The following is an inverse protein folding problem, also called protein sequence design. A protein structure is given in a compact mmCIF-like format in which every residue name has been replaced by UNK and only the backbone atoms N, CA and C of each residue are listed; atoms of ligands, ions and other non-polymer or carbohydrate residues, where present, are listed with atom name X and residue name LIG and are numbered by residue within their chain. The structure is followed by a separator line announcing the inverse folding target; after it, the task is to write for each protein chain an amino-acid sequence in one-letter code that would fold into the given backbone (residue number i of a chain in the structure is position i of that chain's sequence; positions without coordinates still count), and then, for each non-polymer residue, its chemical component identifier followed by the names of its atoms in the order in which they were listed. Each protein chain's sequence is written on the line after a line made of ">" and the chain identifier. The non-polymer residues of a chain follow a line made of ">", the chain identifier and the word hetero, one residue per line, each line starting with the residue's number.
data_IF_628215049067
#
_entry.id   IF_628215049067
#
_cell.length_a   1.000
_cell.length_b   1.000
_cell.length_c   1.000
_cell.angle_alpha   90.00
_cell.angle_beta   90.00
_cell.angle_gamma   90.00
#
_symmetry.space_group_name_H-M   'P 1'
#
loop_
_entity.id
_entity.type
_entity.pdbx_description
1 polymer ?
#
# COMPACT_ATOMS: atom_id res chain seq x y z
N UNK A 1 -15.57 5.11 -41.18
CA UNK A 1 -14.58 3.48 -40.48
C UNK A 1 -15.53 3.36 -39.44
N UNK A 2 -15.92 2.02 -39.46
CA UNK A 2 -17.16 1.32 -38.33
C UNK A 2 -16.52 1.23 -37.17
N UNK A 3 -17.51 1.96 -36.05
CA UNK A 3 -16.80 1.55 -34.41
C UNK A 3 -16.64 -0.13 -34.07
N UNK A 4 -17.02 -1.17 -35.21
CA UNK A 4 -16.59 -2.31 -34.87
C UNK A 4 -15.62 -2.79 -34.91
N UNK A 5 -14.51 -2.16 -35.51
CA UNK A 5 -13.40 -2.59 -36.40
C UNK A 5 -12.42 -2.00 -35.35
N UNK A 6 -12.43 -1.09 -34.31
CA UNK A 6 -11.26 -0.77 -33.81
C UNK A 6 -11.56 -1.68 -32.31
N UNK A 7 -9.99 -1.63 -31.99
CA UNK A 7 -9.63 -2.40 -31.17
C UNK A 7 -10.08 -1.65 -29.92
N UNK A 8 -10.71 -2.38 -28.68
CA UNK A 8 -11.59 -2.08 -27.54
C UNK A 8 -10.51 -2.82 -26.27
N UNK A 9 -10.05 -4.17 -26.54
CA UNK A 9 -9.38 -4.63 -24.87
C UNK A 9 -8.16 -5.16 -25.39
N UNK A 10 -7.64 -5.44 -24.84
CA UNK A 10 -6.33 -6.24 -24.46
C UNK A 10 -6.17 -7.82 -25.53
N UNK A 11 -7.60 -8.18 -25.43
CA UNK A 11 -7.82 -9.41 -26.49
C UNK A 11 -7.38 -9.31 -27.91
N UNK A 12 -8.01 -7.95 -28.04
CA UNK A 12 -8.55 -7.50 -29.94
C UNK A 12 -6.83 -7.20 -30.20
N UNK A 13 -6.05 -6.57 -29.15
CA UNK A 13 -4.43 -5.95 -29.70
C UNK A 13 -3.53 -7.40 -29.90
N UNK A 14 -3.67 -8.43 -28.48
CA UNK A 14 -3.07 -9.53 -28.93
C UNK A 14 -2.76 -10.09 -30.26
N UNK A 15 -4.38 -10.46 -30.30
CA UNK A 15 -5.37 -10.76 -31.37
C UNK A 15 -4.61 -10.71 -32.76
N UNK A 16 -4.72 -9.18 -32.67
CA UNK A 16 -4.40 -8.22 -33.93
C UNK A 16 -3.15 -8.27 -34.19
N UNK A 17 -2.31 -8.54 -33.51
CA UNK A 17 -0.78 -8.55 -33.78
C UNK A 17 -0.31 -10.11 -34.14
N UNK A 18 -1.24 -10.75 -33.52
CA UNK A 18 -0.94 -12.30 -34.17
C UNK A 18 -1.02 -12.34 -35.75
N UNK A 19 -2.21 -12.01 -36.02
CA UNK A 19 -2.52 -11.57 -37.00
C UNK A 19 -2.02 -11.12 -37.96
N UNK A 20 -1.14 -9.96 -37.69
CA UNK A 20 -0.05 -9.07 -38.47
C UNK A 20 0.85 -10.20 -39.19
N UNK A 21 1.43 -10.54 -37.69
CA UNK A 21 2.69 -11.62 -37.91
C UNK A 21 2.25 -12.78 -38.42
N UNK A 22 1.57 -12.64 -38.56
CA UNK A 22 0.69 -14.17 -39.10
C UNK A 22 0.94 -15.51 -38.78
N UNK A 23 1.56 -15.33 -36.91
CA UNK A 23 1.64 -16.27 -36.39
C UNK A 23 0.20 -17.53 -35.99
N UNK A 24 0.48 -18.43 -35.77
CA UNK A 24 -0.60 -19.42 -35.91
C UNK A 24 -1.46 -19.67 -33.95
N UNK A 25 -2.83 -19.14 -34.13
CA UNK A 25 -3.47 -18.60 -32.50
C UNK A 25 -3.62 -19.78 -31.96
N UNK A 26 -3.58 -20.09 -30.77
CA UNK A 26 -3.92 -21.23 -30.24
C UNK A 26 -2.74 -21.72 -29.28
N UNK A 27 -1.23 -21.62 -29.91
CA UNK A 27 0.24 -21.64 -29.25
C UNK A 27 0.48 -20.50 -28.02
N UNK A 28 0.61 -21.57 -27.00
CA UNK A 28 0.47 -20.25 -26.04
C UNK A 28 1.87 -19.80 -25.43
N UNK A 29 3.02 -20.38 -26.03
CA UNK A 29 4.10 -19.73 -26.14
C UNK A 29 4.17 -18.83 -26.50
N UNK A 30 3.47 -18.31 -28.05
CA UNK A 30 3.62 -17.36 -29.02
C UNK A 30 2.60 -16.29 -28.17
N UNK A 31 1.59 -16.85 -27.82
CA UNK A 31 0.76 -16.13 -26.89
C UNK A 31 0.70 -14.98 -25.92
N UNK A 32 1.84 -15.57 -25.00
CA UNK A 32 2.48 -15.35 -23.84
C UNK A 32 3.60 -14.38 -24.40
N UNK A 33 4.36 -14.89 -25.70
CA UNK A 33 5.62 -13.44 -25.85
C UNK A 33 4.64 -12.29 -26.77
N UNK A 34 3.34 -12.55 -27.21
CA UNK A 34 2.47 -11.31 -27.87
C UNK A 34 2.60 -10.42 -26.88
N UNK A 35 1.62 -11.23 -25.66
CA UNK A 35 1.54 -10.27 -24.53
C UNK A 35 2.53 -9.68 -23.87
N UNK A 36 3.85 -9.91 -23.51
CA UNK A 36 4.70 -9.58 -23.02
C UNK A 36 5.19 -8.13 -24.09
N UNK A 37 5.46 -8.27 -25.36
CA UNK A 37 5.51 -7.68 -26.34
C UNK A 37 4.79 -5.98 -25.99
N UNK A 38 3.13 -6.41 -26.30
CA UNK A 38 2.41 -5.48 -25.87
C UNK A 38 2.71 -4.63 -24.77
N UNK A 39 3.20 -5.41 -23.37
CA UNK A 39 3.40 -4.47 -22.46
C UNK A 39 4.29 -4.00 -22.23
N UNK A 40 5.37 -4.50 -23.11
CA UNK A 40 6.73 -3.52 -22.96
C UNK A 40 6.46 -2.54 -23.78
N UNK A 41 5.76 -2.57 -25.09
CA UNK A 41 5.71 -1.25 -25.74
C UNK A 41 4.75 -0.60 -24.86
N UNK A 42 3.57 -0.82 -23.69
CA UNK A 42 3.38 -0.01 -23.31
C UNK A 42 3.70 0.80 -22.27
N UNK A 43 4.93 -0.32 -21.63
CA UNK A 43 5.58 0.31 -20.59
C UNK A 43 6.46 1.64 -21.07
N UNK A 44 6.90 1.21 -22.64
CA UNK A 44 7.83 2.56 -23.09
C UNK A 44 6.61 3.30 -23.35
N UNK A 45 5.78 2.90 -23.72
CA UNK A 45 4.98 4.58 -23.78
C UNK A 45 4.35 5.53 -22.57
N UNK A 46 4.58 4.72 -21.55
CA UNK A 46 4.74 5.63 -20.48
C UNK A 46 5.62 6.24 -19.77
N UNK A 47 6.82 5.68 -20.24
CA UNK A 47 8.08 6.49 -19.80
C UNK A 47 8.82 7.22 -21.20
N UNK A 48 8.67 6.98 -22.41
CA UNK A 48 9.21 7.18 -23.68
C UNK A 48 8.02 9.00 -23.64
N UNK A 49 6.84 9.19 -23.46
CA UNK A 49 6.13 10.17 -23.78
C UNK A 49 6.39 11.26 -22.40
N UNK A 50 6.68 11.13 -21.49
CA UNK A 50 7.17 12.46 -20.36
C UNK A 50 5.89 12.15 -19.85
N UNK A 51 5.03 11.63 -19.14
CA UNK A 51 3.49 11.98 -18.42
C UNK A 51 2.78 12.97 -19.77
N UNK A 52 2.68 12.64 -20.96
CA UNK A 52 2.23 13.86 -21.68
C UNK A 52 0.60 13.11 -22.01
N UNK A 53 0.41 11.46 -21.74
CA UNK A 53 -0.35 10.69 -22.08
C UNK A 53 -1.77 10.99 -20.80
N UNK A 54 -2.68 11.86 -21.00
CA UNK A 54 -3.82 12.31 -20.18
C UNK A 54 -4.77 11.43 -19.92
N UNK A 55 -5.17 10.07 -20.83
CA UNK A 55 -5.49 8.73 -20.41
C UNK A 55 -4.99 7.67 -19.00
N UNK A 56 -3.76 7.73 -19.18
CA UNK A 56 -2.61 7.00 -17.99
C UNK A 56 -2.88 7.96 -16.88
N UNK A 57 -2.97 8.84 -16.71
CA UNK A 57 -3.08 9.53 -15.32
C UNK A 57 -4.59 9.19 -14.23
N UNK A 58 -4.50 9.09 -13.60
CA UNK A 58 -5.31 8.55 -12.74
C UNK A 58 -5.17 9.36 -11.11
N UNK A 59 -6.67 10.04 -10.02
CA UNK A 59 -6.45 9.94 -9.10
C UNK A 59 -6.94 8.75 -8.50
N UNK A 60 -5.97 8.99 -7.15
CA UNK A 60 -6.74 8.00 -5.69
C UNK A 60 -7.06 8.49 -4.48
N UNK A 61 -7.94 8.23 -3.83
CA UNK A 61 -7.95 8.63 -2.22
C UNK A 61 -7.47 8.01 -1.49
N UNK A 62 -6.94 8.55 -0.50
CA UNK A 62 -6.44 7.64 0.67
C UNK A 62 -6.72 8.39 2.05
N UNK A 63 -7.46 7.32 2.53
CA UNK A 63 -8.22 7.72 4.33
C UNK A 63 -7.05 7.41 5.04
N UNK A 64 -6.24 8.00 5.60
CA UNK A 64 -5.57 7.63 6.82
C UNK A 64 -6.50 7.08 8.30
N UNK A 65 -5.75 6.53 9.05
CA UNK A 65 -6.27 6.34 10.17
C UNK A 65 -5.66 6.79 11.58
N UNK A 66 -6.33 7.65 12.53
CA UNK A 66 -5.73 8.10 13.83
C UNK A 66 -5.52 7.10 14.37
N UNK A 67 -4.34 7.15 15.80
CA UNK A 67 -3.91 6.27 16.57
C UNK A 67 -4.91 5.30 17.10
N UNK A 68 -4.99 4.21 17.52
CA UNK A 68 -5.57 3.51 18.54
C UNK A 68 -5.24 2.98 20.00
N UNK A 69 -6.06 3.35 20.70
CA UNK A 69 -5.50 3.21 22.46
C UNK A 69 -6.22 2.54 22.99
N UNK A 70 -7.68 2.03 22.63
CA UNK A 70 -8.66 1.72 23.39
C UNK A 70 -8.90 0.19 24.44
N UNK A 71 -9.18 0.23 25.47
CA UNK A 71 -8.37 -1.00 26.23
C UNK A 71 -7.35 -1.03 26.78
N UNK A 72 -7.10 -2.36 27.62
CA UNK A 72 -5.67 -2.75 27.75
C UNK A 72 -5.48 -4.36 27.19
N UNK A 73 -3.86 -4.28 27.29
CA UNK A 73 -3.46 -5.63 26.52
C UNK A 73 -2.47 -6.20 27.11
N UNK A 74 -2.26 -7.43 27.18
CA UNK A 74 -1.35 -8.65 28.36
C UNK A 74 -0.27 -9.13 26.89
N UNK A 75 0.81 -9.43 27.39
CA UNK A 75 1.59 -10.05 26.76
C UNK A 75 3.12 -10.98 27.28
N UNK A 76 3.26 -11.89 27.54
CA UNK A 76 4.00 -13.07 28.25
C UNK A 76 5.81 -12.46 27.79
N UNK A 77 6.71 -12.72 27.77
CA UNK A 77 7.98 -12.46 27.54
C UNK A 77 8.45 -13.53 26.97
N UNK A 78 8.51 -13.47 25.63
CA UNK A 78 8.94 -14.51 24.19
C UNK A 78 7.95 -14.93 23.43
N UNK A 79 6.85 -14.35 23.21
CA UNK A 79 5.42 -14.46 23.25
C UNK A 79 5.31 -13.48 21.90
N UNK A 80 4.42 -14.31 21.12
CA UNK A 80 3.66 -13.46 20.41
C UNK A 80 2.49 -12.95 19.77
N UNK A 81 1.67 -13.72 21.06
CA UNK A 81 0.38 -13.61 21.08
C UNK A 81 -0.17 -12.09 22.22
N UNK A 82 -0.78 -11.63 21.42
CA UNK A 82 -1.30 -10.80 22.37
C UNK A 82 -2.37 -10.69 22.77
N UNK A 83 -3.01 -10.46 23.81
CA UNK A 83 -4.63 -10.50 24.59
C UNK A 83 -5.00 -9.24 24.98
N UNK A 84 -5.98 -8.89 24.59
CA UNK A 84 -6.83 -8.06 24.75
C UNK A 84 -8.01 -8.03 25.55
N UNK A 85 -8.05 -6.70 26.29
CA UNK A 85 -9.16 -6.40 27.18
C UNK A 85 -9.92 -5.62 27.19
N UNK A 86 -11.23 -5.42 26.54
CA UNK A 86 -12.34 -4.26 26.51
C UNK A 86 -11.50 -3.29 24.65
N UNK A 87 -10.69 -4.34 24.16
CA UNK A 87 -10.22 -3.69 22.87
C UNK A 87 -11.38 -4.07 21.76
N UNK A 88 -11.49 -3.31 20.65
CA UNK A 88 -12.32 -3.56 19.70
C UNK A 88 -11.35 -3.46 18.52
N UNK A 89 -10.33 -4.81 18.13
CA UNK A 89 -9.47 -4.93 17.29
C UNK A 89 -9.77 -4.79 15.61
N UNK A 90 -10.83 -6.10 15.76
CA UNK A 90 -11.38 -6.57 14.53
C UNK A 90 -12.88 -5.75 14.43
N UNK A 91 -13.46 -5.02 15.19
CA UNK A 91 -14.36 -3.97 14.92
C UNK A 91 -13.72 -3.09 13.83
N UNK A 92 -15.22 -2.81 13.09
CA UNK A 92 -14.93 -1.81 12.02
C UNK A 92 -15.36 -0.35 12.61
N UNK A 93 -14.29 0.56 12.31
CA UNK A 93 -14.16 2.21 12.63
C UNK A 93 -15.24 2.28 11.53
N UNK A 94 -15.40 3.96 12.13
CA UNK A 94 -16.35 5.11 11.10
C UNK A 94 -16.14 5.18 9.22
N UNK A 95 -14.68 4.83 9.14
CA UNK A 95 -14.55 4.07 7.61
C UNK A 95 -14.65 2.96 7.06
N UNK A 96 -14.98 2.03 7.88
CA UNK A 96 -15.47 0.59 7.64
C UNK A 96 -14.27 -0.50 7.44
N UNK A 97 -13.03 0.25 8.11
CA UNK A 97 -11.96 -0.34 8.65
C UNK A 97 -11.29 -0.56 9.45
N UNK A 98 -11.30 -1.97 9.71
CA UNK A 98 -10.79 -2.48 11.38
C UNK A 98 -9.93 -1.65 11.99
N UNK A 99 -9.87 -1.22 13.58
CA UNK A 99 -9.27 -0.49 14.34
C UNK A 99 -7.78 -1.16 14.58
N UNK A 100 -7.53 -2.43 14.25
CA UNK A 100 -6.22 -3.39 14.22
C UNK A 100 -6.11 -3.49 12.76
N UNK A 101 -4.82 -3.66 12.37
CA UNK A 101 -4.79 -4.54 11.11
C UNK A 101 -3.51 -4.95 10.84
N UNK A 102 -3.13 -6.12 10.06
CA UNK A 102 -1.92 -6.88 10.00
C UNK A 102 -1.10 -5.50 9.07
N UNK A 103 0.42 -5.82 9.31
CA UNK A 103 1.16 -4.72 8.79
C UNK A 103 1.12 -3.72 9.52
N UNK A 104 0.00 -3.15 10.39
CA UNK A 104 0.08 -1.92 11.48
C UNK A 104 1.27 -2.06 12.57
N UNK A 105 1.59 -0.86 13.48
CA UNK A 105 2.12 -1.15 14.10
C UNK A 105 1.73 -1.08 15.81
N UNK A 106 2.84 -1.18 16.95
CA UNK A 106 2.38 -1.66 17.96
C UNK A 106 3.04 -0.87 19.11
N UNK A 107 2.96 0.28 20.00
CA UNK A 107 4.28 0.49 20.75
C UNK A 107 2.92 -0.67 22.43
N UNK A 108 3.92 -0.69 23.12
CA UNK A 108 3.14 -1.22 24.53
C UNK A 108 3.97 -0.78 25.75
N UNK A 109 2.92 -0.29 26.26
CA UNK A 109 3.31 0.06 28.20
C UNK A 109 3.78 1.50 27.56
N UNK A 110 4.18 2.43 26.44
CA UNK A 110 4.61 3.38 26.48
C UNK A 110 6.51 3.31 26.24
N UNK A 111 6.42 2.36 25.71
CA UNK A 111 8.19 1.58 25.45
C UNK A 111 8.28 2.84 23.94
N UNK A 112 9.73 2.01 24.18
CA UNK A 112 10.75 2.90 22.69
C UNK A 112 10.26 1.76 21.12
N UNK A 113 10.20 0.47 21.66
CA UNK A 113 10.32 -0.75 20.84
C UNK A 113 8.76 -0.76 20.02
N UNK A 114 9.09 -0.93 18.48
CA UNK A 114 7.59 -0.54 17.96
C UNK A 114 7.78 -1.88 17.38
N UNK A 115 6.77 -2.65 17.71
CA UNK A 115 6.25 -4.32 16.95
C UNK A 115 5.38 -3.61 16.12
N UNK A 116 5.57 -5.07 15.04
CA UNK A 116 4.63 -5.36 13.87
C UNK A 116 3.25 -6.31 14.01
N UNK A 117 2.12 -5.78 13.54
CA UNK A 117 1.21 -7.58 13.90
C UNK A 117 1.22 -7.38 12.46
N UNK A 118 1.18 -9.49 12.68
CA UNK A 118 1.21 -10.44 11.98
C UNK A 118 -0.38 -10.43 11.16
N UNK A 119 -0.77 -10.93 12.66
CA UNK A 119 -2.48 -11.10 12.33
C UNK A 119 -3.44 -10.31 13.31
N UNK A 120 -4.54 -10.23 13.21
CA UNK A 120 -5.87 -9.98 14.34
C UNK A 120 -6.96 -10.99 13.81
N UNK A 121 -6.57 -11.97 14.79
CA UNK A 121 -7.85 -13.04 15.16
C UNK A 121 -9.40 -12.59 15.52
N UNK A 122 -9.28 -11.79 16.29
CA UNK A 122 -10.56 -10.99 16.77
C UNK A 122 -10.55 -9.47 17.77
N UNK A 123 -11.58 -8.80 18.44
CA UNK A 123 -11.55 -7.86 18.72
C UNK A 123 -10.26 -8.46 19.83
N UNK A 124 -10.19 -8.85 20.69
CA UNK A 124 -9.14 -9.25 21.95
C UNK A 124 -8.14 -10.23 22.00
N UNK A 125 -7.94 -10.89 19.60
CA UNK A 125 -6.80 -11.76 19.85
C UNK A 125 -6.12 -10.91 18.79
N UNK A 126 -4.50 -10.67 18.47
CA UNK A 126 -3.45 -10.46 17.94
C UNK A 126 -2.54 -11.20 17.78
N UNK A 127 -1.40 -11.56 17.00
CA UNK A 127 0.02 -11.91 16.77
C UNK A 127 0.95 -10.65 15.97
N UNK A 128 2.05 -10.40 16.90
CA UNK A 128 3.10 -9.97 16.61
C UNK A 128 3.54 -10.30 15.31
N UNK A 129 4.40 -10.11 14.93
CA UNK A 129 5.15 -10.28 13.84
C UNK A 129 7.14 -11.32 14.36
N UNK A 130 7.44 -10.50 15.46
CA UNK A 130 8.63 -10.52 16.26
C UNK A 130 8.09 -10.82 17.85
N UNK A 131 9.11 -11.72 18.50
CA UNK A 131 8.88 -12.34 19.46
C UNK A 131 8.81 -10.74 20.62
N UNK A 132 8.12 -10.84 21.98
CA UNK A 132 8.06 -10.23 22.86
C UNK A 132 9.31 -9.75 23.63
N UNK A 133 10.41 -8.95 23.78
CA UNK A 133 11.22 -8.96 24.86
C UNK A 133 11.62 -8.68 25.57
N UNK A 134 10.60 -7.44 26.34
CA UNK A 134 10.57 -7.50 27.62
C UNK A 134 9.67 -8.38 28.62
N UNK A 135 10.20 -7.93 29.83
CA UNK A 135 9.15 -8.83 30.91
C UNK A 135 7.85 -8.74 30.42
N UNK A 136 7.25 -9.27 31.47
CA UNK A 136 5.83 -9.61 30.87
C UNK A 136 4.62 -8.46 31.64
N UNK A 137 3.94 -8.30 30.22
CA UNK A 137 2.87 -6.95 30.49
C UNK A 137 1.38 -7.49 30.97
N UNK A 138 0.72 -7.23 31.60
CA UNK A 138 -0.23 -7.33 31.74
C UNK A 138 -1.52 -6.06 32.23
N UNK A 139 -2.29 -6.06 31.95
CA UNK A 139 -3.51 -5.04 31.54
C UNK A 139 -2.61 -3.99 31.35
N UNK A 140 -1.72 -3.83 30.53
CA UNK A 140 -1.40 -2.38 30.15
C UNK A 140 -1.71 -1.79 28.68
N UNK A 141 -1.43 -0.29 28.77
CA UNK A 141 -1.79 0.69 28.27
C UNK A 141 -0.82 0.29 26.66
N UNK A 142 -1.45 0.87 25.34
CA UNK A 142 -0.86 0.32 24.54
C UNK A 142 -0.98 1.82 23.20
N UNK A 143 -0.61 1.48 22.35
CA UNK A 143 -0.57 2.85 21.08
C UNK A 143 -0.70 1.90 20.00
N UNK A 144 -1.52 1.28 19.55
CA UNK A 144 -1.19 1.10 17.52
C UNK A 144 -1.86 2.31 16.80
N UNK A 145 -0.73 2.14 15.85
CA UNK A 145 -0.76 3.40 14.39
C UNK A 145 -0.18 2.77 13.26
N UNK A 146 -0.54 3.05 12.52
CA UNK A 146 -0.09 2.90 10.93
C UNK A 146 0.89 4.22 10.52
N UNK A 147 1.52 3.69 9.59
CA UNK A 147 2.26 4.61 8.79
C UNK A 147 2.49 4.62 7.53
N UNK A 148 2.10 3.29 7.19
CA UNK A 148 2.18 2.43 5.55
C UNK A 148 0.71 2.24 5.06
N UNK A 149 0.33 2.79 4.16
CA UNK A 149 -0.84 2.52 3.44
C UNK A 149 -0.65 1.61 2.50
N UNK A 150 -1.50 1.05 1.77
CA UNK A 150 -1.63 0.35 0.29
C UNK A 150 -2.02 1.53 -0.47
N UNK A 151 -1.49 1.61 -1.42
CA UNK A 151 -2.00 2.48 -2.84
C UNK A 151 -2.63 1.39 -3.86
N UNK A 152 -3.33 2.30 -4.53
CA UNK A 152 -4.24 1.25 -6.01
C UNK A 152 -3.63 0.19 -6.13
N UNK A 153 -3.92 -0.62 -6.29
CA UNK A 153 -3.73 -2.06 -7.21
C UNK A 153 -2.69 -1.31 -8.85
N UNK A 154 -3.46 -0.52 -9.46
CA UNK A 154 -2.82 -0.73 -10.98
C UNK A 154 -1.46 0.76 -10.40
N UNK A 155 -1.36 1.11 -9.72
CA UNK A 155 -0.19 2.39 -8.95
C UNK A 155 1.45 2.07 -9.41
N UNK A 156 1.64 2.77 -10.81
CA UNK A 156 3.09 2.52 -11.49
C UNK A 156 3.82 3.39 -11.14
N UNK A 157 3.73 4.76 -10.86
CA UNK A 157 4.34 5.88 -10.26
C UNK A 157 3.51 6.72 -10.13
N UNK A 158 4.03 7.88 -8.94
CA UNK A 158 3.70 8.91 -9.01
C UNK A 158 3.80 10.12 -9.78
N UNK A 159 2.44 11.07 -10.29
CA UNK A 159 2.89 11.71 -11.66
C UNK A 159 4.07 12.90 -11.20
N UNK A 160 4.48 13.43 -9.58
CA UNK A 160 5.65 14.32 -9.25
C UNK A 160 6.25 13.28 -8.21
N UNK A 161 7.60 12.97 -8.66
CA UNK A 161 8.24 12.68 -7.78
C UNK A 161 8.85 13.73 -6.12
N UNK A 162 8.33 14.74 -5.75
CA UNK A 162 8.93 15.75 -5.26
C UNK A 162 7.32 15.61 -4.32
N UNK A 163 5.86 15.30 -4.57
CA UNK A 163 5.01 15.70 -3.82
C UNK A 163 4.23 14.55 -4.18
N UNK A 164 3.49 14.03 -2.93
CA UNK A 164 2.36 13.17 -3.13
C UNK A 164 0.79 13.21 -2.87
N UNK A 165 0.52 14.19 -2.66
CA UNK A 165 -1.33 14.85 -2.48
C UNK A 165 -1.28 15.93 -3.49
N UNK A 166 -2.65 15.84 -4.16
CA UNK A 166 -2.45 17.20 -5.34
C UNK A 166 -2.63 18.54 -4.77
N UNK A 167 -2.42 18.42 -3.70
CA UNK A 167 -2.56 20.27 -2.52
C UNK A 167 -0.74 20.49 -2.40
N UNK A 168 0.10 19.50 -2.38
CA UNK A 168 1.32 19.70 -2.55
C UNK A 168 1.96 19.24 -0.56
N UNK A 169 0.50 19.19 0.23
CA UNK A 169 0.94 19.46 1.44
C UNK A 169 2.30 18.44 2.16
N UNK A 170 1.98 17.03 1.31
CA UNK A 170 3.05 16.13 1.54
C UNK A 170 4.36 16.26 0.69
N UNK A 171 5.65 16.30 0.93
CA UNK A 171 6.75 16.26 0.27
C UNK A 171 6.63 14.29 -0.02
N UNK A 172 7.36 14.08 -1.34
CA UNK A 172 7.59 12.99 -1.96
C UNK A 172 9.08 12.88 -1.50
N UNK A 173 9.89 11.97 -0.65
CA UNK A 173 11.63 12.23 -0.77
C UNK A 173 11.86 10.47 -1.25
N UNK A 174 13.17 10.20 -1.80
CA UNK A 174 13.51 9.00 -1.95
C UNK A 174 13.93 7.84 -0.59
N UNK A 175 13.69 6.39 -1.16
CA UNK A 175 13.70 5.72 0.25
C UNK A 175 15.08 5.79 1.04
N UNK A 176 16.51 6.34 0.45
CA UNK A 176 17.63 6.12 1.13
C UNK A 176 17.74 6.91 2.40
N UNK A 177 16.97 8.90 1.95
CA UNK A 177 17.13 10.11 2.10
C UNK A 177 16.31 9.52 3.54
N UNK A 178 14.82 9.37 3.12
CA UNK A 178 13.76 8.89 4.06
C UNK A 178 14.78 8.02 5.31
N UNK A 179 15.32 7.08 5.30
CA UNK A 179 15.74 6.34 6.45
C UNK A 179 17.06 6.95 6.73
N UNK A 180 17.65 8.32 6.07
CA UNK A 180 18.79 8.77 6.92
C UNK A 180 18.22 9.64 7.87
N UNK A 181 17.25 10.79 7.06
CA UNK A 181 16.25 11.54 7.90
C UNK A 181 15.68 11.24 8.80
N UNK A 182 15.04 10.46 8.27
CA UNK A 182 13.46 10.00 9.52
C UNK A 182 13.57 8.43 10.34
N UNK A 183 14.36 8.15 10.62
CA UNK A 183 14.80 6.97 11.15
C UNK A 183 13.81 6.23 12.82
N UNK A 184 12.86 7.61 12.85
CA UNK A 184 11.87 7.09 13.60
C UNK A 184 10.52 7.31 13.68
N UNK A 185 9.85 6.74 13.80
CA UNK A 185 8.11 6.84 12.89
C UNK A 185 7.27 6.69 14.15
N UNK A 186 7.41 6.60 15.36
CA UNK A 186 6.48 7.11 16.42
C UNK A 186 5.71 7.71 17.44
N UNK A 187 6.11 9.57 17.00
CA UNK A 187 5.79 10.53 17.63
C UNK A 187 4.47 11.09 16.14
N UNK A 188 3.47 10.92 16.58
CA UNK A 188 2.02 11.41 16.28
C UNK A 188 2.00 12.40 15.69
N UNK A 189 0.84 12.90 14.28
CA UNK A 189 0.99 14.43 14.07
C UNK A 189 0.26 14.18 12.28
N UNK A 190 0.52 15.61 11.64
CA UNK A 190 -0.17 15.37 10.40
C UNK A 190 1.24 14.88 9.50
N UNK A 191 0.86 14.15 8.70
CA UNK A 191 1.81 13.66 7.81
C UNK A 191 2.24 14.67 6.96
N UNK A 192 3.53 14.91 6.43
CA UNK A 192 4.02 15.99 5.69
C UNK A 192 5.51 15.84 4.83
N UNK A 193 5.88 14.36 4.79
CA UNK A 193 6.80 13.97 4.47
C UNK A 193 6.55 12.43 4.04
N UNK A 194 7.13 11.77 2.64
CA UNK A 194 6.07 10.75 2.47
C UNK A 194 7.50 9.64 1.49
N UNK A 195 7.45 8.77 1.71
CA UNK A 195 8.38 7.73 0.82
C UNK A 195 7.68 6.53 0.45
N UNK A 196 7.91 6.40 -0.76
CA UNK A 196 6.67 5.24 -1.74
C UNK A 196 7.70 3.56 -1.03
N UNK A 197 6.83 2.72 -0.72
CA UNK A 197 7.79 1.33 -0.30
C UNK A 197 6.96 0.47 -1.21
N UNK A 198 7.88 -0.54 -1.60
CA UNK A 198 7.36 -1.81 -1.94
C UNK A 198 7.44 -2.76 -0.75
N UNK A 199 6.53 -3.30 -0.64
CA UNK A 199 6.80 -4.71 0.43
C UNK A 199 6.37 -5.67 -0.27
N UNK A 200 6.51 -7.22 0.26
CA UNK A 200 6.90 -8.29 0.04
C UNK A 200 4.97 -8.54 0.33
N UNK A 201 5.08 -9.84 -0.05
CA UNK A 201 3.18 -10.52 -0.52
C UNK A 201 2.44 -10.80 1.05
N UNK A 202 1.17 -10.48 0.98
CA UNK A 202 0.18 -11.35 1.47
C UNK A 202 -0.43 -11.69 0.40
N UNK A 203 -0.26 -13.14 0.20
CA UNK A 203 -1.33 -13.66 -0.33
C UNK A 203 -1.52 -13.58 -2.46
N UNK A 204 -1.39 -12.31 -2.62
CA UNK A 204 -1.62 -12.50 -4.05
C UNK A 204 -0.16 -12.54 -4.84
N UNK A 205 0.50 -12.22 -6.04
CA UNK A 205 1.67 -12.17 -7.05
C UNK A 205 2.00 -11.18 -7.54
N UNK A 206 1.46 -10.20 -7.38
CA UNK A 206 1.45 -8.39 -7.58
C UNK A 206 2.02 -7.61 -6.66
N UNK A 207 3.45 -6.93 -6.63
CA UNK A 207 3.57 -6.50 -5.23
C UNK A 207 2.72 -5.24 -4.95
N UNK A 208 2.16 -5.28 -4.00
CA UNK A 208 1.23 -4.03 -3.46
C UNK A 208 2.58 -3.02 -3.07
N UNK A 209 2.45 -1.68 -3.97
CA UNK A 209 3.05 -0.43 -3.46
C UNK A 209 2.18 0.30 -2.07
N UNK A 210 3.14 0.33 -1.21
CA UNK A 210 2.44 1.61 0.12
C UNK A 210 3.28 2.57 0.03
N UNK A 211 2.42 3.88 0.39
CA UNK A 211 3.21 4.88 0.66
C UNK A 211 3.70 4.97 2.16
N UNK A 212 4.83 5.26 2.71
CA UNK A 212 5.15 5.37 4.18
C UNK A 212 5.45 6.57 4.51
N UNK A 213 4.72 7.23 5.90
CA UNK A 213 4.68 8.33 6.26
C UNK A 213 5.91 8.90 7.21
N UNK A 214 6.54 9.52 7.64
CA UNK A 214 6.78 10.17 8.44
C UNK A 214 6.77 10.24 10.04
N UNK A 215 5.26 10.45 9.54
CA UNK A 215 4.65 10.76 11.22
C UNK A 215 3.36 9.72 11.15
N UNK A 216 2.78 9.07 11.60
CA UNK A 216 1.35 8.16 12.32
C UNK A 216 0.36 9.44 12.06
N UNK A 217 -0.39 9.33 11.26
CA UNK A 217 -1.74 10.13 11.84
C UNK A 217 -1.86 10.30 12.59
N UNK A 218 -2.20 11.77 13.62
CA UNK A 218 -3.03 11.40 14.38
C UNK A 218 -4.15 12.12 14.56
N UNK A 219 -5.08 12.20 13.55
CA UNK A 219 -6.56 12.36 12.63
C UNK A 219 -6.55 11.42 11.26
N UNK A 220 -7.72 11.17 11.00
CA UNK A 220 -8.10 10.41 9.64
C UNK A 220 -8.04 11.85 8.98
N UNK A 221 -6.76 11.51 8.24
CA UNK A 221 -7.00 12.69 6.64
C UNK A 221 -7.06 12.16 5.65
N UNK A 222 -7.63 12.59 4.85
CA UNK A 222 -7.84 12.23 3.21
C UNK A 222 -6.88 12.93 2.38
N UNK A 223 -6.12 12.18 1.84
CA UNK A 223 -5.37 12.50 0.77
C UNK A 223 -5.52 12.09 -0.59
N UNK A 224 -5.27 12.99 -2.08
CA UNK A 224 -5.87 12.70 -3.20
C UNK A 224 -4.28 12.36 -3.50
N UNK A 225 -4.06 11.72 -4.87
CA UNK A 225 -2.91 11.42 -4.95
C UNK A 225 -3.11 11.02 -6.74
N UNK A 226 -2.12 11.96 -7.57
CA UNK A 226 -2.04 11.88 -8.59
C UNK A 226 -1.51 10.72 -9.00
N UNK A 227 -1.67 9.61 -9.85
CA UNK A 227 -0.64 8.71 -10.26
C UNK A 227 -0.31 8.27 -11.60
N UNK A 228 0.42 7.18 -12.17
CA UNK A 228 0.08 6.88 -13.45
C UNK A 228 -0.21 5.40 -13.27
N UNK A 229 -1.20 4.87 -13.86
CA UNK A 229 -1.83 3.57 -14.45
C UNK A 229 -0.57 2.67 -14.62
N UNK A 230 -0.57 1.45 -14.34
CA UNK A 230 0.07 0.52 -15.19
C UNK A 230 -0.99 -0.18 -15.95
N UNK A 231 -2.38 0.23 -16.05
CA UNK A 231 -3.53 -0.88 -17.02
C UNK A 231 -3.46 -0.02 -18.19
N UNK A 232 -4.03 -0.88 -19.31
CA UNK A 232 -4.31 -0.66 -20.22
C UNK A 232 -5.73 0.60 -20.37
N UNK A 233 -5.58 1.73 -21.11
CA UNK A 233 -7.18 2.11 -21.15
C UNK A 233 -8.45 1.14 -20.97
N UNK A 234 -9.02 1.11 -19.71
CA UNK A 234 -10.45 0.12 -19.84
C UNK A 234 -11.72 0.51 -20.90
#
# INVERSE_FOLDING_TARGET
>A
MSSTSQMTDFSDLFTSLQQAVRVQSGVTATENQAKAMINDALQDMHIGFREGMAWAERVGELVTQPQYTTGTLSVDQGSTTLTGASTLWDTANAFSVKNMRAGGKIVIDGGVEVYEIASVSGDTAAVLTATYIKSDASAVSYVYFEDEYALDSDFLRPVSFNSFDINDEVSLIGRNEFRLHYPRNKTTGKPMVATIVDRDFSGDTTPVRKVKFWKPPDQAYLFRYPFITNKLAV
#
